data_IF_797305702658
#
_entry.id   IF_797305702658
#
_cell.length_a   1.000
_cell.length_b   1.000
_cell.length_c   1.000
_cell.angle_alpha   90.00
_cell.angle_beta   90.00
_cell.angle_gamma   90.00
#
_symmetry.space_group_name_H-M   'P 1'
#
loop_
_entity.id
_entity.type
_entity.pdbx_description
1 polymer ?
#
# COMPACT_ATOMS: atom_id res chain seq x y z
N UNK A 1 2.65 14.46 -13.15
CA UNK A 1 3.93 13.82 -13.15
C UNK A 1 2.52 12.17 -12.72
N UNK A 2 2.79 10.77 -13.54
CA UNK A 2 2.10 9.95 -12.93
C UNK A 2 2.61 9.02 -12.07
N UNK A 3 2.45 8.66 -10.43
CA UNK A 3 2.91 7.71 -9.72
C UNK A 3 3.19 6.65 -10.59
N UNK A 4 4.65 5.80 -10.57
CA UNK A 4 5.13 4.54 -11.15
C UNK A 4 4.29 3.63 -10.55
N UNK A 5 4.21 2.90 -11.03
CA UNK A 5 3.48 1.34 -10.53
C UNK A 5 4.28 0.34 -10.30
N UNK A 6 4.40 -0.50 -9.45
CA UNK A 6 5.33 -1.87 -9.69
C UNK A 6 4.71 -3.04 -9.63
N UNK A 7 5.31 -4.01 -10.06
CA UNK A 7 4.83 -5.59 -10.10
C UNK A 7 6.10 -6.32 -9.65
N UNK A 8 5.39 -6.94 -8.20
CA UNK A 8 6.50 -7.92 -7.74
C UNK A 8 6.39 -8.77 -8.71
N UNK A 9 7.34 -10.47 -8.12
CA UNK A 9 7.44 -11.78 -8.77
C UNK A 9 6.45 -12.55 -9.00
N UNK A 10 5.44 -12.07 -7.25
CA UNK A 10 3.88 -12.94 -7.18
C UNK A 10 2.83 -12.31 -8.40
N UNK A 11 3.25 -11.42 -9.22
CA UNK A 11 1.95 -10.70 -9.94
C UNK A 11 1.37 -9.60 -9.14
N UNK A 12 1.22 -9.11 -7.75
CA UNK A 12 1.10 -8.10 -7.07
C UNK A 12 1.76 -6.69 -7.27
N UNK A 13 0.91 -5.91 -7.71
CA UNK A 13 1.08 -4.53 -7.75
C UNK A 13 0.74 -3.56 -6.84
N UNK A 14 2.08 -2.39 -7.01
CA UNK A 14 1.33 -1.44 -5.51
C UNK A 14 2.47 -0.20 -6.15
N UNK A 15 1.79 1.20 -5.49
CA UNK A 15 2.30 2.52 -5.87
C UNK A 15 2.54 2.88 -4.73
N UNK A 16 3.39 3.70 -4.16
CA UNK A 16 3.89 4.75 -2.81
C UNK A 16 3.05 5.87 -3.69
N UNK A 17 1.90 5.82 -3.52
CA UNK A 17 1.65 7.69 -3.43
C UNK A 17 1.67 9.16 -2.86
N UNK A 18 2.51 8.40 -1.53
CA UNK A 18 2.94 8.89 -0.38
C UNK A 18 4.19 8.24 0.39
N UNK A 19 5.15 8.60 0.37
CA UNK A 19 6.19 7.57 0.87
C UNK A 19 6.30 8.42 2.39
N UNK A 20 6.10 7.81 3.40
CA UNK A 20 6.29 8.13 4.67
C UNK A 20 7.59 8.34 5.10
N UNK A 21 8.10 9.40 6.25
CA UNK A 21 9.43 10.27 6.30
C UNK A 21 10.08 9.40 7.56
N UNK A 22 9.62 8.23 8.15
CA UNK A 22 10.03 7.93 9.36
C UNK A 22 10.70 6.70 8.62
N UNK A 23 11.82 6.23 9.38
CA UNK A 23 12.47 5.00 9.32
C UNK A 23 11.59 3.97 10.15
N UNK A 24 11.44 3.48 9.27
CA UNK A 24 10.78 1.84 10.10
C UNK A 24 11.95 0.93 10.65
N UNK A 25 12.30 1.17 11.78
CA UNK A 25 13.84 0.22 12.13
C UNK A 25 13.90 -1.13 12.35
N UNK A 26 12.41 -1.71 12.55
CA UNK A 26 12.33 -3.05 12.54
C UNK A 26 10.67 -3.20 12.59
N UNK A 27 10.04 -4.30 11.49
CA UNK A 27 8.61 -4.99 11.13
C UNK A 27 8.79 -5.65 12.21
N UNK A 28 9.65 -6.56 13.05
CA UNK A 28 9.33 -8.03 13.85
C UNK A 28 8.42 -7.53 14.79
N UNK A 29 7.27 -8.10 14.53
CA UNK A 29 6.61 -8.25 15.97
C UNK A 29 5.78 -6.94 16.68
N UNK A 30 5.21 -5.99 15.81
CA UNK A 30 4.67 -4.69 16.30
C UNK A 30 3.31 -4.97 15.69
N UNK A 31 2.55 -5.01 16.79
CA UNK A 31 1.03 -4.36 16.20
C UNK A 31 0.97 -2.75 15.49
N UNK A 32 0.69 -2.91 14.27
CA UNK A 32 0.48 -1.31 13.84
C UNK A 32 -1.44 -1.26 14.02
N UNK A 33 -1.56 -0.12 13.63
CA UNK A 33 -2.88 0.54 13.79
C UNK A 33 -2.76 1.27 12.23
N UNK A 34 -3.60 0.88 10.74
CA UNK A 34 -3.77 1.68 9.73
C UNK A 34 -5.00 1.81 8.77
N UNK A 35 -4.89 2.64 8.37
CA UNK A 35 -6.69 3.45 8.42
C UNK A 35 -6.44 2.73 6.45
N UNK A 36 -7.62 2.43 6.21
CA UNK A 36 -7.37 1.60 4.73
C UNK A 36 -8.94 1.91 3.66
N UNK A 37 -8.98 1.61 2.43
CA UNK A 37 -10.49 1.63 1.61
C UNK A 37 -9.81 0.44 0.96
N UNK A 38 -10.67 -0.56 0.55
CA UNK A 38 -10.51 -1.44 -0.33
C UNK A 38 -11.72 -1.20 -1.31
N UNK A 39 -11.29 -1.32 -2.59
CA UNK A 39 -12.14 -0.97 -3.61
C UNK A 39 -11.72 -2.00 -4.82
N UNK A 40 -13.31 -2.25 -5.54
CA UNK A 40 -13.28 -3.20 -6.87
C UNK A 40 -12.96 -2.36 -8.19
N UNK A 41 -12.94 -3.46 -9.08
CA UNK A 41 -12.74 -2.61 -10.66
C UNK A 41 -13.71 -1.89 -11.03
N UNK A 42 -14.27 -2.23 -10.67
CA UNK A 42 -15.89 -0.99 -11.09
C UNK A 42 -15.99 0.38 -10.49
N UNK A 43 -14.85 0.37 -8.63
CA UNK A 43 -14.95 1.66 -8.43
C UNK A 43 -15.64 1.83 -7.28
N UNK A 44 -16.56 0.56 -6.84
CA UNK A 44 -17.14 0.09 -5.83
C UNK A 44 -16.51 0.30 -4.46
N UNK A 45 -16.16 1.16 -3.72
CA UNK A 45 -15.86 0.90 -2.43
C UNK A 45 -16.38 -0.49 -1.45
N UNK A 46 -15.84 -1.54 -1.06
CA UNK A 46 -16.25 -2.16 -0.15
C UNK A 46 -16.07 -2.53 0.91
N UNK A 47 -14.69 -1.79 1.57
CA UNK A 47 -14.13 -1.70 3.20
C UNK A 47 -13.50 -0.13 2.91
#
# INVERSE_FOLDING_TARGET
>A
MKVPMMTTVSGLQYKDIKVGTDIVKTFQMLQVTANYVAMVPSGRIVA
#
